data_IF_882089418030
#
_entry.id   IF_882089418030
#
_cell.length_a   1.000
_cell.length_b   1.000
_cell.length_c   1.000
_cell.angle_alpha   90.00
_cell.angle_beta   90.00
_cell.angle_gamma   90.00
#
_symmetry.space_group_name_H-M   'P 1'
#
loop_
_entity.id
_entity.type
_entity.pdbx_description
1 polymer ?
#
# COMPACT_ATOMS: atom_id res chain seq x y z
N UNK A 1 66.81 -27.76 -9.14
CA UNK A 1 66.66 -26.33 -9.89
C UNK A 1 64.52 -26.43 -9.56
N UNK A 2 64.39 -25.75 -8.40
CA UNK A 2 63.12 -25.46 -7.96
C UNK A 2 62.14 -24.14 -8.31
N UNK A 3 61.50 -24.25 -9.52
CA UNK A 3 61.28 -23.28 -10.58
C UNK A 3 59.54 -22.65 -9.85
N UNK A 4 59.52 -21.73 -8.55
CA UNK A 4 58.66 -21.44 -8.26
C UNK A 4 57.98 -20.35 -9.37
N UNK A 5 57.20 -20.70 -10.18
CA UNK A 5 55.82 -19.64 -10.53
C UNK A 5 55.10 -19.16 -9.43
N UNK A 6 55.26 -18.03 -9.94
CA UNK A 6 54.86 -16.71 -9.04
C UNK A 6 53.34 -16.78 -10.06
N UNK A 7 52.19 -16.70 -9.07
CA UNK A 7 50.99 -16.67 -9.50
C UNK A 7 50.55 -15.24 -9.07
N UNK A 8 50.89 -14.08 -9.67
CA UNK A 8 50.17 -12.77 -9.83
C UNK A 8 49.11 -12.54 -10.14
N UNK A 9 48.38 -13.19 -9.07
CA UNK A 9 46.74 -12.60 -9.30
C UNK A 9 46.52 -11.17 -9.10
N UNK A 10 46.04 -10.58 -10.31
CA UNK A 10 46.24 -8.98 -9.74
C UNK A 10 44.98 -8.66 -8.81
N UNK A 11 45.71 -7.34 -8.41
CA UNK A 11 44.59 -6.46 -6.99
C UNK A 11 42.82 -6.32 -7.76
N UNK A 12 43.26 -6.12 -8.80
CA UNK A 12 42.11 -5.88 -9.84
C UNK A 12 40.63 -6.36 -9.92
N UNK A 13 41.24 -8.30 -10.22
CA UNK A 13 40.42 -8.98 -10.31
C UNK A 13 39.90 -9.48 -9.29
N UNK A 14 40.62 -9.03 -8.07
CA UNK A 14 40.31 -9.61 -6.69
C UNK A 14 39.54 -8.16 -6.44
N UNK A 15 39.09 -7.46 -6.70
CA UNK A 15 38.54 -6.08 -6.28
C UNK A 15 37.26 -6.32 -7.20
N UNK A 16 37.34 -6.37 -8.33
CA UNK A 16 35.74 -6.54 -9.07
C UNK A 16 35.57 -7.74 -8.77
N UNK A 17 35.57 -8.86 -8.31
CA UNK A 17 34.83 -10.05 -7.83
C UNK A 17 34.31 -9.71 -6.37
N UNK A 18 34.98 -8.89 -5.54
CA UNK A 18 34.21 -8.66 -4.70
C UNK A 18 33.11 -7.49 -5.00
N UNK A 19 33.64 -6.63 -5.81
CA UNK A 19 32.66 -5.29 -5.75
C UNK A 19 31.29 -6.03 -6.26
N UNK A 20 31.72 -7.17 -7.84
CA UNK A 20 29.87 -8.32 -8.34
C UNK A 20 29.64 -9.13 -7.22
N UNK A 21 30.07 -9.31 -5.98
CA UNK A 21 29.73 -9.97 -5.06
C UNK A 21 28.74 -8.82 -4.20
N UNK A 22 29.24 -8.06 -4.14
CA UNK A 22 28.92 -6.69 -2.98
C UNK A 22 27.72 -6.39 -3.96
N UNK A 23 27.54 -6.31 -5.28
CA UNK A 23 26.10 -5.99 -5.90
C UNK A 23 25.50 -6.86 -5.90
N UNK A 24 26.00 -7.98 -6.26
CA UNK A 24 24.50 -9.36 -6.00
C UNK A 24 24.09 -9.65 -4.17
N UNK A 25 24.93 -9.32 -3.71
CA UNK A 25 24.26 -9.05 -2.18
C UNK A 25 23.08 -7.83 -2.05
N UNK A 26 23.22 -6.81 -2.74
CA UNK A 26 22.16 -5.67 -3.04
C UNK A 26 21.37 -6.08 -3.83
N UNK A 27 21.30 -7.07 -4.53
CA UNK A 27 19.91 -7.05 -4.80
C UNK A 27 19.42 -8.41 -3.85
N UNK A 28 19.16 -8.45 -3.21
CA UNK A 28 19.01 -9.81 -1.99
C UNK A 28 17.91 -8.69 -1.02
N UNK A 29 18.48 -7.59 -0.92
CA UNK A 29 17.49 -6.87 -0.05
C UNK A 29 15.96 -6.86 -0.85
N UNK A 30 15.19 -7.40 0.42
CA UNK A 30 13.87 -7.55 0.39
C UNK A 30 13.10 -5.56 0.58
N UNK A 31 12.73 -5.78 -0.79
CA UNK A 31 12.05 -4.73 -1.11
C UNK A 31 10.17 -4.54 -1.06
N UNK A 32 9.31 -3.34 -1.06
CA UNK A 32 8.15 -3.58 -1.07
C UNK A 32 7.90 -3.24 -2.58
N UNK A 33 9.04 -2.92 -3.24
CA UNK A 33 8.84 -2.74 -4.98
C UNK A 33 9.06 -4.25 -5.21
N UNK A 34 9.51 -5.09 -5.09
CA UNK A 34 9.71 -6.43 -5.71
C UNK A 34 8.37 -7.02 -5.67
N UNK A 35 7.32 -6.86 -4.46
CA UNK A 35 5.94 -7.20 -4.22
C UNK A 35 5.05 -6.87 -5.15
N UNK A 36 4.19 -7.84 -5.94
CA UNK A 36 3.70 -7.75 -6.80
C UNK A 36 2.43 -7.11 -6.55
N UNK A 37 1.62 -6.47 -7.34
CA UNK A 37 0.15 -5.59 -6.76
C UNK A 37 -0.91 -7.11 -6.10
N UNK A 38 -0.60 -8.41 -6.81
CA UNK A 38 -1.57 -9.42 -5.93
C UNK A 38 -0.77 -10.88 -6.65
N UNK A 39 -1.67 -11.44 -6.05
CA UNK A 39 -1.79 -13.07 -6.50
C UNK A 39 -2.37 -13.55 -7.66
N UNK A 40 -3.62 -13.03 -7.98
CA UNK A 40 -4.52 -12.81 -8.61
C UNK A 40 -4.96 -11.86 -9.11
N UNK A 41 -4.32 -10.23 -9.15
CA UNK A 41 -5.11 -9.17 -9.25
C UNK A 41 -6.13 -9.02 -10.86
N UNK A 42 -7.37 -8.73 -10.42
CA UNK A 42 -7.39 -7.56 -9.44
C UNK A 42 -8.64 -8.19 -8.14
N UNK A 43 -8.97 -9.56 -8.18
CA UNK A 43 -9.64 -10.96 -7.43
C UNK A 43 -8.70 -11.08 -6.03
N UNK A 44 -7.45 -11.27 -5.89
CA UNK A 44 -6.75 -11.38 -4.96
C UNK A 44 -5.33 -10.23 -4.86
N UNK A 45 -5.15 -9.12 -4.39
CA UNK A 45 -4.25 -8.10 -4.49
C UNK A 45 -3.81 -8.24 -3.05
N UNK A 46 -2.36 -7.43 -3.48
CA UNK A 46 -1.90 -7.46 -1.92
C UNK A 46 -1.51 -5.92 -1.34
N UNK A 47 -2.30 -5.52 -0.30
CA UNK A 47 -1.83 -4.46 0.28
C UNK A 47 -0.64 -4.51 1.22
N UNK A 48 0.26 -3.60 1.28
CA UNK A 48 1.14 -2.79 2.39
C UNK A 48 0.59 -2.01 3.43
N UNK A 49 0.61 -2.30 4.89
CA UNK A 49 0.09 -1.49 5.66
C UNK A 49 0.65 -0.68 5.71
N UNK A 50 0.27 0.65 5.99
CA UNK A 50 1.18 1.64 6.61
C UNK A 50 0.41 2.21 7.48
N UNK A 51 -0.82 2.30 8.04
CA UNK A 51 -1.36 2.90 9.17
C UNK A 51 -2.40 1.44 9.71
N UNK A 52 -2.27 1.54 10.89
CA UNK A 52 -3.51 0.44 11.55
C UNK A 52 -4.92 1.02 12.09
N UNK A 53 -5.79 0.29 11.66
CA UNK A 53 -7.08 0.56 11.94
C UNK A 53 -7.21 1.06 13.52
N UNK A 54 -7.69 2.15 13.93
CA UNK A 54 -7.99 3.01 15.36
C UNK A 54 -6.80 3.43 15.57
N UNK A 55 -5.62 3.61 14.78
CA UNK A 55 -4.58 4.37 14.85
C UNK A 55 -4.88 6.01 15.41
N UNK A 56 -3.83 6.81 15.96
CA UNK A 56 -4.26 7.83 16.41
C UNK A 56 -3.64 9.04 13.98
N UNK A 57 -3.71 10.17 14.76
CA UNK A 57 -4.17 11.01 13.37
C UNK A 57 -2.71 11.15 13.02
N UNK A 58 -1.89 10.07 12.84
CA UNK A 58 -0.71 10.50 12.08
C UNK A 58 -0.66 10.02 10.91
N UNK A 59 -0.14 10.48 10.07
CA UNK A 59 0.14 9.86 8.67
C UNK A 59 1.47 9.52 8.75
N UNK A 60 1.34 8.17 8.36
CA UNK A 60 2.58 7.46 7.83
C UNK A 60 3.17 6.67 6.68
N UNK A 61 3.76 6.87 5.68
CA UNK A 61 4.59 6.86 4.19
C UNK A 61 5.45 5.57 4.81
N UNK A 62 5.25 4.66 3.69
CA UNK A 62 6.76 4.05 3.22
C UNK A 62 7.23 4.55 2.12
N UNK A 63 8.54 5.09 2.38
CA UNK A 63 9.28 5.58 1.81
C UNK A 63 9.95 4.51 0.56
N UNK A 64 9.67 4.91 -0.55
CA UNK A 64 10.24 3.90 -2.05
C UNK A 64 11.39 3.70 -2.18
N UNK A 65 12.24 4.75 -1.67
CA UNK A 65 13.51 4.36 -2.02
C UNK A 65 14.36 3.29 -1.21
N UNK A 66 13.88 3.74 -0.03
CA UNK A 66 14.55 2.97 1.28
C UNK A 66 13.66 1.94 1.72
N UNK A 67 12.50 2.11 1.94
CA UNK A 67 11.08 0.45 2.61
C UNK A 67 11.20 1.18 4.21
N UNK A 68 12.03 2.10 4.40
CA UNK A 68 10.78 2.91 5.84
C UNK A 68 9.64 3.55 5.59
N UNK A 69 9.16 3.37 7.04
CA UNK A 69 8.18 3.91 7.65
C UNK A 69 8.56 5.15 7.96
N UNK A 70 8.09 6.41 7.49
CA UNK A 70 8.55 7.75 8.01
C UNK A 70 6.88 7.98 8.55
N UNK A 71 6.94 8.87 9.15
CA UNK A 71 6.19 9.88 10.05
C UNK A 71 6.26 11.12 8.85
N UNK A 72 4.79 10.95 7.65
CA UNK A 72 4.48 12.27 7.12
C UNK A 72 4.17 13.56 7.90
N UNK A 73 3.48 13.28 8.42
CA UNK A 73 2.59 14.67 9.79
C UNK A 73 2.13 13.97 10.70
N UNK A 74 1.78 14.95 11.51
CA UNK A 74 -0.01 14.84 12.62
C UNK A 74 -0.23 15.45 12.18
N UNK A 75 -1.74 14.62 11.37
CA UNK A 75 -3.06 15.61 11.41
C UNK A 75 -3.81 16.15 12.19
N UNK A 76 -4.20 17.36 11.80
CA UNK A 76 -4.98 18.18 12.65
C UNK A 76 -6.46 17.97 13.31
N UNK A 77 -6.73 17.02 12.76
CA UNK A 77 -8.30 16.40 13.36
C UNK A 77 -8.11 15.44 14.44
N UNK A 78 -8.99 15.17 15.18
CA UNK A 78 -8.62 14.48 16.47
C UNK A 78 -9.71 12.94 16.22
N UNK A 79 -10.22 12.69 15.00
CA UNK A 79 -10.35 11.02 14.53
C UNK A 79 -9.56 9.77 14.43
N UNK A 80 -9.62 8.79 14.72
CA UNK A 80 -8.98 7.87 14.04
C UNK A 80 -9.15 7.06 12.87
N UNK A 81 -8.00 6.30 12.21
CA UNK A 81 -8.66 5.64 10.93
C UNK A 81 -9.47 4.63 11.31
N UNK A 82 -10.65 4.93 10.79
CA UNK A 82 -11.66 3.32 10.73
C UNK A 82 -11.10 2.13 10.32
N UNK A 83 -10.54 1.76 9.53
CA UNK A 83 -9.81 0.58 9.15
C UNK A 83 -7.94 0.76 9.04
N UNK A 84 -7.83 -0.41 8.78
CA UNK A 84 -6.47 -0.36 8.31
C UNK A 84 -6.21 0.57 6.47
N UNK A 85 -5.21 1.51 6.36
CA UNK A 85 -4.74 2.01 5.32
C UNK A 85 -3.26 1.69 5.18
N UNK A 86 -2.91 1.64 3.60
CA UNK A 86 -2.32 1.27 3.13
C UNK A 86 -2.27 1.10 1.28
N UNK A 87 -1.72 0.84 0.53
CA UNK A 87 -1.10 1.10 -0.70
C UNK A 87 -1.37 -0.57 -1.06
N UNK A 88 -1.65 -0.47 -2.01
CA UNK A 88 -1.60 -1.95 -3.34
C UNK A 88 0.03 -1.48 -4.58
N UNK A 89 1.28 -2.62 -4.11
CA UNK A 89 2.42 -2.25 -4.28
C UNK A 89 2.35 -2.28 -5.92
N UNK A 90 2.98 -1.49 -6.82
CA UNK A 90 3.29 -1.64 -8.24
C UNK A 90 2.20 -1.55 -8.90
N UNK A 91 1.63 -0.26 -8.23
CA UNK A 91 0.32 0.69 -8.51
C UNK A 91 0.80 1.66 -9.08
N UNK A 92 0.01 2.61 -10.11
CA UNK A 92 0.20 4.58 -9.84
C UNK A 92 -1.11 4.89 -10.05
N UNK A 93 -1.57 5.88 -8.93
CA UNK A 93 -3.21 6.27 -9.40
C UNK A 93 -3.01 8.10 -10.17
N UNK A 94 -4.13 8.49 -10.03
CA UNK A 94 -3.62 9.75 -10.36
C UNK A 94 -3.11 10.71 -9.84
N UNK A 95 -2.93 10.96 -9.39
CA UNK A 95 -2.44 11.76 -8.13
C UNK A 95 -0.99 11.54 -8.03
N UNK A 96 -0.49 11.03 -8.36
CA UNK A 96 0.85 10.19 -9.02
C UNK A 96 1.60 9.17 -7.29
N UNK A 97 0.68 8.72 -6.67
CA UNK A 97 1.00 7.77 -5.48
C UNK A 97 0.30 6.16 -6.15
N UNK A 98 0.58 5.61 -5.50
CA UNK A 98 0.00 3.87 -4.93
C UNK A 98 -1.46 3.97 -5.22
N UNK A 99 -1.74 3.05 -5.69
CA UNK A 99 -3.63 2.78 -5.54
C UNK A 99 -3.96 2.56 -3.75
N UNK A 100 -4.40 3.78 -2.75
CA UNK A 100 -4.68 3.74 -1.64
C UNK A 100 -5.90 2.56 -1.55
N UNK A 101 -5.51 1.86 0.07
CA UNK A 101 -7.16 0.90 0.32
C UNK A 101 -7.00 0.94 1.61
N UNK A 102 -8.29 0.93 1.94
CA UNK A 102 -8.64 0.74 3.36
C UNK A 102 -8.95 -0.86 3.31
N UNK A 103 -8.52 -1.73 4.40
CA UNK A 103 -8.70 -2.98 4.80
C UNK A 103 -9.44 -3.43 5.79
N UNK A 104 -10.67 -3.67 5.81
CA UNK A 104 -11.35 -3.96 7.17
C UNK A 104 -11.12 -5.15 7.60
N UNK A 105 -10.64 -5.01 8.91
CA UNK A 105 -10.00 -6.32 9.55
C UNK A 105 -10.38 -6.69 10.98
N UNK A 106 -10.63 -7.93 11.47
CA UNK A 106 -10.95 -7.98 13.13
C UNK A 106 -10.54 -7.76 14.05
N UNK A 107 -9.28 -6.90 14.08
CA UNK A 107 -7.84 -6.77 14.85
C UNK A 107 -7.07 -5.44 13.74
N UNK A 108 -6.63 -4.66 14.36
CA UNK A 108 -4.91 -4.04 13.36
C UNK A 108 -4.44 -4.52 12.96
N UNK A 109 -3.90 -3.94 12.00
CA UNK A 109 -2.61 -5.01 11.44
C UNK A 109 -1.37 -4.25 11.17
N UNK A 110 -0.28 -4.30 12.17
CA UNK A 110 1.05 -3.72 11.86
C UNK A 110 1.52 -3.53 10.86
N UNK A 111 1.57 -1.65 10.73
CA UNK A 111 2.83 -1.65 9.73
C UNK A 111 4.25 -2.17 8.79
N UNK A 112 3.78 -1.74 7.97
CA UNK A 112 5.20 -2.45 6.98
C UNK A 112 4.59 -4.28 6.43
N UNK A 113 3.17 -4.76 7.37
CA UNK A 113 2.94 -5.94 7.15
C UNK A 113 2.19 -6.02 5.65
N UNK A 114 2.50 -7.01 5.08
CA UNK A 114 1.70 -7.70 3.42
C UNK A 114 0.20 -8.15 3.83
N UNK A 115 -0.52 -7.96 3.19
CA UNK A 115 -1.60 -8.65 3.34
C UNK A 115 -2.63 -8.90 2.08
N UNK A 116 -3.13 -10.16 2.25
CA UNK A 116 -3.95 -10.56 1.15
C UNK A 116 -4.97 -9.64 1.61
N UNK A 117 -5.92 -9.53 0.36
CA UNK A 117 -7.47 -8.85 0.08
C UNK A 117 -8.09 -9.27 -1.41
N UNK A 118 -9.71 -8.84 -0.91
CA UNK A 118 -10.12 -8.88 -2.05
C UNK A 118 -10.91 -7.01 -2.17
N UNK A 119 -11.27 -6.86 -3.44
CA UNK A 119 -11.50 -5.46 -3.37
C UNK A 119 -12.95 -5.39 -3.32
N UNK A 120 -13.96 -4.42 -2.37
CA UNK A 120 -15.45 -4.84 -2.10
C UNK A 120 -16.10 -3.54 -2.70
N UNK A 121 -15.21 -2.34 -2.41
CA UNK A 121 -15.30 -1.31 -3.04
C UNK A 121 -14.64 0.03 -3.59
N UNK A 122 -15.25 1.12 -3.56
CA UNK A 122 -14.06 2.16 -4.22
C UNK A 122 -14.77 3.58 -3.43
N UNK A 123 -14.36 4.16 -2.97
CA UNK A 123 -14.69 5.38 -2.51
C UNK A 123 -14.18 6.88 -3.44
N UNK A 124 -14.99 6.85 -4.24
CA UNK A 124 -14.49 8.40 -5.14
C UNK A 124 -14.26 9.56 -4.30
N UNK A 125 -13.15 9.88 -4.41
CA UNK A 125 -12.37 11.31 -3.90
C UNK A 125 -12.14 12.02 -4.38
N UNK A 126 -12.02 13.72 -4.44
CA UNK A 126 -11.27 14.38 -5.38
C UNK A 126 -10.40 15.64 -4.07
N UNK A 127 -9.59 16.06 -3.93
CA UNK A 127 -8.95 16.74 -2.80
C UNK A 127 -8.17 18.01 -3.69
N UNK A 128 -6.88 18.37 -2.96
CA UNK A 128 -6.12 19.69 -3.22
C UNK A 128 -5.09 19.30 -4.41
N UNK A 129 -4.50 18.17 -4.21
CA UNK A 129 -4.06 16.97 -5.01
C UNK A 129 -4.58 16.25 -6.43
N UNK A 130 -5.93 16.49 -6.40
CA UNK A 130 -6.38 15.53 -7.78
C UNK A 130 -7.60 14.48 -7.19
N UNK A 131 -7.63 13.53 -8.09
CA UNK A 131 -8.63 12.69 -8.16
C UNK A 131 -7.41 11.20 -7.06
N UNK A 132 -8.13 11.58 -6.02
CA UNK A 132 -7.33 10.39 -4.69
C UNK A 132 -8.48 9.49 -4.71
N UNK A 133 -9.00 8.31 -5.36
CA UNK A 133 -9.73 7.38 -4.95
C UNK A 133 -9.70 6.18 -3.68
N UNK A 134 -10.41 5.94 -3.10
CA UNK A 134 -9.67 4.84 -1.94
C UNK A 134 -10.57 3.79 -2.23
N UNK A 135 -9.70 2.37 -2.86
CA UNK A 135 -10.35 1.07 -2.13
C UNK A 135 -10.90 0.57 -1.08
N UNK A 136 -11.81 0.15 -0.89
CA UNK A 136 -12.05 -0.73 0.31
C UNK A 136 -12.11 -2.24 0.17
N UNK A 137 -11.60 -3.03 0.91
CA UNK A 137 -11.48 -4.62 0.74
C UNK A 137 -11.30 -5.16 2.37
N UNK A 138 -11.33 -6.74 2.40
CA UNK A 138 -11.28 -7.14 3.09
C UNK A 138 -10.94 -8.68 2.78
N UNK A 139 -9.99 -8.94 4.26
CA UNK A 139 -8.84 -10.37 3.65
C UNK A 139 -9.43 -11.41 3.39
N UNK A 140 -8.43 -11.70 2.02
CA UNK A 140 -8.68 -13.10 1.13
C UNK A 140 -9.49 -14.19 2.17
N UNK A 141 -10.06 -14.98 1.82
CA UNK A 141 -10.86 -16.35 2.50
C UNK A 141 -9.99 -17.62 3.26
N UNK A 142 -8.38 -17.12 2.67
CA UNK A 142 -7.77 -17.72 2.98
C UNK A 142 -6.74 -17.77 4.56
N UNK A 143 -7.22 -16.44 4.56
CA UNK A 143 -6.41 -15.73 6.18
C UNK A 143 -7.59 -15.89 6.85
N UNK A 144 -8.97 -15.48 6.90
CA UNK A 144 -9.95 -15.89 7.87
C UNK A 144 -11.32 -15.83 6.79
N UNK A 145 -12.12 -16.82 7.49
CA UNK A 145 -13.81 -16.96 6.80
C UNK A 145 -15.00 -15.89 6.97
N UNK A 146 -14.05 -14.67 8.17
CA UNK A 146 -15.30 -13.71 8.85
C UNK A 146 -15.89 -13.01 7.89
N UNK A 147 -15.37 -12.99 6.27
CA UNK A 147 -15.45 -11.58 5.59
C UNK A 147 -15.94 -12.82 4.36
N UNK A 148 -15.67 -13.59 3.89
CA UNK A 148 -16.39 -14.70 3.01
C UNK A 148 -17.30 -14.21 2.50
N UNK A 149 -18.85 -13.74 3.01
CA UNK A 149 -19.91 -13.63 2.52
C UNK A 149 -20.19 -12.11 2.23
N UNK A 150 -18.97 -11.36 2.57
CA UNK A 150 -19.19 -10.47 2.09
C UNK A 150 -18.40 -9.76 0.61
N UNK A 151 -19.11 -9.35 0.01
CA UNK A 151 -18.64 -9.31 -1.95
C UNK A 151 -18.75 -7.59 -2.09
N UNK A 152 -19.65 -7.29 -1.41
CA UNK A 152 -19.53 -5.99 -2.03
C UNK A 152 -20.05 -4.94 -0.41
N UNK A 153 -19.13 -3.90 -0.79
CA UNK A 153 -19.05 -2.46 0.23
C UNK A 153 -20.13 -2.43 1.01
N UNK A 154 -21.13 -2.57 0.48
CA UNK A 154 -23.13 -2.63 1.12
C UNK A 154 -23.13 -3.91 2.19
N UNK A 155 -22.49 -4.79 1.89
CA UNK A 155 -22.63 -5.80 3.12
C UNK A 155 -21.60 -6.01 3.95
N UNK A 156 -20.82 -4.58 4.61
CA UNK A 156 -19.96 -4.01 5.66
C UNK A 156 -21.35 -3.22 6.58
N UNK A 157 -20.55 -3.11 7.93
CA UNK A 157 -21.79 -2.78 8.61
C UNK A 157 -21.67 -1.44 8.21
N UNK A 158 -23.18 -0.79 7.81
CA UNK A 158 -23.56 0.90 7.59
C UNK A 158 -22.84 1.70 7.98
N UNK A 159 -22.22 1.85 9.76
CA UNK A 159 -21.64 2.64 10.59
C UNK A 159 -20.49 2.68 10.45
N UNK A 160 -19.79 1.59 9.79
CA UNK A 160 -18.75 1.80 9.71
C UNK A 160 -18.06 2.79 7.56
N UNK A 161 -19.43 2.29 7.43
CA UNK A 161 -18.93 2.85 6.03
C UNK A 161 -19.33 4.11 6.00
N UNK A 162 -20.44 4.85 7.17
CA UNK A 162 -20.91 5.58 7.20
C UNK A 162 -19.77 6.59 7.81
N UNK A 163 -18.41 5.68 9.04
CA UNK A 163 -17.31 6.54 9.56
C UNK A 163 -16.36 6.38 8.71
N UNK A 164 -16.29 5.85 7.61
CA UNK A 164 -15.22 5.92 6.61
C UNK A 164 -15.43 7.37 5.72
N UNK A 165 -16.85 7.33 5.32
CA UNK A 165 -16.92 8.72 4.45
C UNK A 165 -16.64 9.99 5.55
N UNK A 166 -17.28 9.85 6.48
CA UNK A 166 -16.88 11.33 7.74
C UNK A 166 -15.56 11.12 7.88
N UNK A 167 -14.67 10.36 8.14
CA UNK A 167 -12.90 10.36 8.42
C UNK A 167 -12.62 11.28 7.10
N UNK A 168 -12.89 10.60 6.17
CA UNK A 168 -12.23 11.03 4.54
C UNK A 168 -13.26 12.53 4.20
N UNK A 169 -14.20 12.99 4.76
CA UNK A 169 -15.14 13.98 4.63
C UNK A 169 -14.70 15.34 5.13
N UNK A 170 -13.66 15.22 6.24
CA UNK A 170 -13.23 15.90 7.42
C UNK A 170 -11.67 16.03 7.78
N UNK A 171 -10.84 14.97 7.57
CA UNK A 171 -9.65 14.58 8.00
C UNK A 171 -8.79 15.84 8.45
N UNK A 172 -9.20 16.90 6.62
CA UNK A 172 -8.15 17.68 6.11
C UNK A 172 -8.60 18.87 6.82
N UNK A 173 -9.79 19.30 7.85
CA UNK A 173 -10.83 20.62 7.82
C UNK A 173 -10.23 21.39 8.35
N UNK A 174 -9.24 20.94 9.88
CA UNK A 174 -8.06 21.66 10.04
C UNK A 174 -6.77 22.54 9.40
N UNK A 175 -6.64 21.60 8.39
CA UNK A 175 -5.13 21.86 7.78
C UNK A 175 -5.40 22.96 6.38
N UNK A 176 -4.79 24.44 6.98
CA UNK A 176 -5.35 25.29 6.20
C UNK A 176 -5.23 25.51 4.84
N UNK A 177 -6.27 25.67 3.88
CA UNK A 177 -5.96 25.29 2.34
C UNK A 177 -5.89 24.26 1.80
N UNK A 178 -6.42 23.14 2.21
CA UNK A 178 -6.92 21.90 2.03
C UNK A 178 -8.29 21.53 2.17
N UNK A 179 -8.84 20.78 1.16
CA UNK A 179 -10.05 20.05 1.26
C UNK A 179 -10.61 19.04 0.32
N UNK A 180 -11.46 18.34 0.75
CA UNK A 180 -11.94 17.53 0.25
C UNK A 180 -12.92 17.09 -0.39
N UNK A 181 -12.86 16.32 -1.64
CA UNK A 181 -14.76 16.41 -1.78
C UNK A 181 -14.83 15.07 -2.38
N UNK A 182 -15.43 14.34 -1.49
CA UNK A 182 -16.68 13.09 -1.80
C UNK A 182 -17.60 12.67 -2.78
N UNK A 183 -17.63 11.84 -3.99
CA UNK A 183 -18.35 11.96 -5.10
C UNK A 183 -19.27 11.00 -5.05
N UNK A 184 -18.87 9.62 -3.84
CA UNK A 184 -19.79 8.34 -3.66
C UNK A 184 -19.29 7.48 -4.10
N UNK A 185 -19.47 6.03 -3.60
CA UNK A 185 -19.41 4.81 -3.68
C UNK A 185 -19.64 3.82 -4.73
N UNK A 186 -18.39 3.29 -5.55
CA UNK A 186 -18.98 2.03 -6.27
C UNK A 186 -18.68 0.74 -5.86
N UNK A 187 -19.33 -0.07 -6.42
CA UNK A 187 -19.28 -1.62 -6.20
C UNK A 187 -17.83 -2.01 -6.56
N UNK A 188 -17.79 -3.66 -6.39
CA UNK A 188 -16.73 -4.18 -6.13
C UNK A 188 -16.29 -4.64 -7.91
N UNK A 189 -16.58 -4.46 -8.49
CA UNK A 189 -16.52 -4.75 -9.82
C UNK A 189 -15.92 -3.19 -10.57
N UNK A 190 -16.24 -1.82 -10.30
CA UNK A 190 -15.50 -0.85 -10.72
C UNK A 190 -14.05 -0.75 -9.72
N UNK A 191 -14.24 -1.19 -8.60
CA UNK A 191 -13.39 -1.24 -7.39
C UNK A 191 -11.99 -2.45 -8.35
N UNK A 192 -12.14 -3.26 -8.79
CA UNK A 192 -11.14 -4.32 -9.30
C UNK A 192 -10.45 -3.79 -10.76
N UNK A 193 -11.77 -2.98 -11.32
CA UNK A 193 -11.06 -2.07 -12.93
C UNK A 193 -9.85 -0.77 -12.44
N UNK A 194 -10.32 -0.01 -11.18
CA UNK A 194 -9.58 0.73 -10.97
C UNK A 194 -7.51 0.04 -10.74
N UNK A 195 -7.97 -1.23 -9.99
CA UNK A 195 -6.86 -1.96 -9.86
C UNK A 195 -6.11 -2.71 -11.17
N UNK A 196 -6.80 -2.33 -12.26
CA UNK A 196 -6.22 -3.35 -13.39
C UNK A 196 -5.41 -1.94 -13.66
N UNK A 197 -6.56 -0.67 -13.80
CA UNK A 197 -5.85 0.62 -14.29
C UNK A 197 -4.46 1.21 -13.50
N UNK A 198 -4.72 1.13 -12.38
CA UNK A 198 -3.53 1.33 -11.80
C UNK A 198 -2.37 0.75 -11.92
N UNK A 199 -2.32 -0.46 -12.09
CA UNK A 199 -1.25 -1.87 -12.56
C UNK A 199 -0.94 -1.34 -13.77
N UNK A 200 -1.35 -1.50 -14.97
CA UNK A 200 -0.95 -0.40 -16.00
C UNK A 200 -0.53 0.92 -15.94
N UNK A 201 -1.05 1.93 -15.44
CA UNK A 201 -0.45 2.98 -15.67
C UNK A 201 0.95 3.25 -14.59
N UNK A 202 1.28 1.89 -13.96
CA UNK A 202 2.96 1.74 -13.12
C UNK A 202 3.91 1.25 -14.28
N UNK A 203 3.29 0.63 -15.03
CA UNK A 203 4.32 -0.18 -16.17
C UNK A 203 5.12 0.55 -17.12
#
# INVERSE_FOLDING_TARGET
MYNRRNIFFSKTVIIDAVFKRFNLLKSDVMSYSNIPAGKDAPNDIYVIIEIPANAAPIKYEIDKDSDALFVDRFMGTAMFYPANYGYVPNTLSEDGDPLDVLVVTPHPVEPGSVIRCRPVGKLNMEDDGGIDAKLIAVPHDKLTPIYKDIKEYTDLPPLLIQQVEHFFAHYKDLEPGKWVKLTGWEGSEVAKQEVLKAIEAAK
#
